data_IF_748072327949
#
_entry.id   IF_748072327949
#
_cell.length_a   1.000
_cell.length_b   1.000
_cell.length_c   1.000
_cell.angle_alpha   90.00
_cell.angle_beta   90.00
_cell.angle_gamma   90.00
#
_symmetry.space_group_name_H-M   'P 1'
#
loop_
_entity.id
_entity.type
_entity.pdbx_description
1 polymer ?
#
# COMPACT_ATOMS: atom_id res chain seq x y z
N UNK A 1 -21.88 24.11 1.90
CA UNK A 1 -20.37 23.66 2.48
C UNK A 1 -20.44 22.74 3.13
N UNK A 2 -20.47 21.22 3.15
CA UNK A 2 -20.36 20.30 4.05
C UNK A 2 -19.22 19.77 4.30
N UNK A 3 -17.88 20.07 5.37
CA UNK A 3 -16.76 19.94 5.92
C UNK A 3 -16.66 18.51 6.26
N UNK A 4 -15.52 18.18 6.74
CA UNK A 4 -15.78 16.85 7.42
C UNK A 4 -15.20 17.19 8.56
N UNK A 5 -15.35 17.04 9.88
CA UNK A 5 -15.44 17.61 10.67
C UNK A 5 -15.02 16.36 11.64
N UNK A 6 -14.57 16.26 12.98
CA UNK A 6 -14.14 15.24 13.78
C UNK A 6 -13.60 15.84 14.80
N UNK A 7 -13.91 15.51 15.72
CA UNK A 7 -13.20 15.84 17.40
C UNK A 7 -13.17 14.42 18.63
N UNK A 8 -12.32 14.36 18.89
CA UNK A 8 -11.91 13.07 20.17
C UNK A 8 -10.88 13.86 21.16
N UNK A 9 -11.38 13.52 22.25
CA UNK A 9 -10.24 13.77 23.67
C UNK A 9 -9.51 12.26 24.11
N UNK A 10 -8.06 13.35 24.05
CA UNK A 10 -7.07 11.73 24.32
C UNK A 10 -6.79 12.01 25.64
N UNK A 11 -6.80 11.14 26.58
CA UNK A 11 -6.05 11.08 27.67
C UNK A 11 -4.40 11.60 28.06
N UNK A 12 -3.85 12.17 26.99
CA UNK A 12 -2.47 11.65 26.42
C UNK A 12 -2.07 13.70 26.47
N UNK A 13 -1.00 13.60 26.94
CA UNK A 13 0.21 15.19 26.65
C UNK A 13 -0.17 15.60 25.08
N UNK A 14 -0.34 16.75 24.88
CA UNK A 14 -0.39 16.99 23.27
C UNK A 14 0.93 16.93 22.28
N UNK A 15 2.46 16.90 23.42
CA UNK A 15 3.11 16.42 22.43
C UNK A 15 3.97 15.01 21.75
N UNK A 16 2.93 14.44 23.28
CA UNK A 16 2.55 12.39 22.26
C UNK A 16 1.93 12.85 20.81
N UNK A 17 0.93 13.31 21.03
CA UNK A 17 -0.31 13.44 19.88
C UNK A 17 0.40 13.98 18.48
N UNK A 18 0.91 14.57 18.84
CA UNK A 18 1.85 15.72 17.97
C UNK A 18 2.76 14.87 17.72
N UNK A 19 3.89 14.19 17.97
CA UNK A 19 4.46 13.20 17.49
C UNK A 19 3.64 11.76 16.50
N UNK A 20 3.07 12.03 17.66
CA UNK A 20 1.65 10.38 16.37
C UNK A 20 1.23 11.19 15.34
N UNK A 21 1.16 11.94 14.98
CA UNK A 21 0.57 13.21 13.94
C UNK A 21 1.59 13.45 12.96
N UNK A 22 2.82 13.54 13.51
CA UNK A 22 4.02 14.07 12.54
C UNK A 22 5.14 13.36 12.26
N UNK A 23 5.41 11.53 13.05
CA UNK A 23 6.10 10.90 12.60
C UNK A 23 5.70 10.30 11.49
N UNK A 24 6.13 9.74 10.45
CA UNK A 24 5.78 9.02 9.49
C UNK A 24 5.87 7.57 10.05
N UNK A 25 6.44 7.24 10.71
CA UNK A 25 6.48 5.54 11.06
C UNK A 25 5.39 5.48 12.00
N UNK A 26 5.25 6.20 12.64
CA UNK A 26 4.11 6.41 13.76
C UNK A 26 2.70 6.53 12.47
N UNK A 27 2.25 7.41 11.71
CA UNK A 27 1.66 7.48 11.26
C UNK A 27 1.18 6.05 10.24
N UNK A 28 2.48 5.55 9.74
CA UNK A 28 2.35 4.28 9.08
C UNK A 28 1.58 2.86 10.12
N UNK A 29 1.87 3.38 11.26
CA UNK A 29 1.43 2.41 11.82
C UNK A 29 -0.43 2.37 12.83
N UNK A 30 -0.42 3.26 12.52
CA UNK A 30 -1.91 4.26 13.24
C UNK A 30 -3.37 4.13 11.75
N UNK A 31 -2.28 4.65 11.00
CA UNK A 31 -3.59 5.66 10.25
C UNK A 31 -3.15 4.91 8.62
N UNK A 32 -2.13 5.06 7.73
CA UNK A 32 -1.20 4.76 6.65
C UNK A 32 -0.43 5.30 6.36
N UNK A 33 0.65 4.44 5.49
CA UNK A 33 1.83 4.80 5.54
C UNK A 33 2.10 5.75 4.35
N UNK A 34 3.64 6.49 4.85
CA UNK A 34 4.00 7.65 4.41
C UNK A 34 5.03 7.92 3.24
N UNK A 35 5.21 8.04 1.95
CA UNK A 35 6.38 7.78 1.19
C UNK A 35 6.68 9.23 1.03
N UNK A 36 8.10 9.84 1.31
CA UNK A 36 8.30 10.98 0.94
C UNK A 36 8.95 11.72 -1.17
N UNK A 37 8.28 12.58 -1.46
CA UNK A 37 8.49 12.40 -2.72
C UNK A 37 10.24 13.31 -2.58
N UNK A 38 10.96 12.36 -3.68
CA UNK A 38 11.95 13.31 -3.90
C UNK A 38 12.02 14.52 -4.55
N UNK A 39 12.87 15.15 -3.94
CA UNK A 39 12.96 16.37 -4.68
C UNK A 39 11.88 17.98 -4.60
N UNK A 40 11.02 17.53 -3.89
CA UNK A 40 9.66 18.82 -3.23
C UNK A 40 9.52 18.95 -2.26
N UNK A 41 9.95 20.08 -1.25
CA UNK A 41 9.97 20.50 -0.03
C UNK A 41 9.44 20.12 0.98
N UNK A 42 8.81 19.27 1.65
CA UNK A 42 7.36 19.06 2.02
C UNK A 42 6.05 18.27 1.73
N UNK A 43 6.56 17.74 0.76
CA UNK A 43 5.49 16.91 -0.39
C UNK A 43 5.67 15.69 0.72
N UNK A 44 4.65 15.00 1.33
CA UNK A 44 4.42 13.75 1.66
C UNK A 44 2.93 13.09 0.64
N UNK A 45 3.35 11.94 0.35
CA UNK A 45 2.90 10.46 -0.51
C UNK A 45 1.77 10.00 0.66
N UNK A 46 0.60 10.04 1.28
CA UNK A 46 -0.62 9.29 2.18
C UNK A 46 -1.06 8.23 1.00
N UNK A 47 -0.65 7.18 1.17
CA UNK A 47 -0.60 5.56 0.39
C UNK A 47 -2.16 4.66 1.30
N UNK A 48 -3.32 5.82 1.22
CA UNK A 48 -4.76 6.23 1.56
C UNK A 48 -5.46 5.41 0.39
N UNK A 49 -4.79 5.18 -0.90
CA UNK A 49 -5.31 4.24 -1.83
C UNK A 49 -6.30 2.37 -1.51
N UNK A 50 -7.32 2.56 -1.61
CA UNK A 50 -8.32 1.15 -0.79
C UNK A 50 -8.94 1.69 0.47
N UNK A 51 -8.54 2.84 1.38
CA UNK A 51 -9.30 3.31 2.20
C UNK A 51 -10.47 3.46 1.51
N UNK A 52 -11.92 3.26 3.32
CA UNK A 52 -13.20 3.84 2.78
C UNK A 52 -13.07 5.26 2.80
N UNK A 53 -13.57 5.80 1.65
CA UNK A 53 -13.91 7.66 1.50
C UNK A 53 -12.46 7.82 1.48
N UNK A 54 -11.77 7.08 0.74
CA UNK A 54 -10.22 7.36 -0.46
C UNK A 54 -9.67 6.61 -1.59
N UNK A 55 -10.34 7.68 -2.85
CA UNK A 55 -10.24 6.59 -3.78
C UNK A 55 -9.02 6.70 -4.51
N UNK A 56 -7.90 7.38 -4.38
CA UNK A 56 -6.32 7.57 -4.61
C UNK A 56 -5.40 7.73 -3.40
N UNK A 57 -4.12 7.18 -3.44
CA UNK A 57 -3.46 8.08 -2.37
C UNK A 57 -3.21 9.62 -2.57
N UNK A 58 -3.00 10.28 -1.13
CA UNK A 58 -3.07 11.98 -1.73
C UNK A 58 -1.60 12.05 -1.14
N UNK A 59 -1.53 13.14 -1.91
CA UNK A 59 -0.38 14.04 -1.99
C UNK A 59 -0.34 15.16 -1.05
N UNK A 60 0.64 15.39 0.21
CA UNK A 60 -0.10 16.12 0.88
C UNK A 60 0.84 16.64 0.86
N UNK A 61 1.07 18.45 0.98
CA UNK A 61 2.45 19.57 1.08
C UNK A 61 1.32 20.19 2.62
N UNK A 62 2.78 20.10 3.32
CA UNK A 62 2.36 20.88 4.86
C UNK A 62 2.71 22.58 4.30
N UNK A 63 1.73 22.90 4.99
CA UNK A 63 0.86 24.52 4.48
C UNK A 63 1.50 25.27 5.73
N UNK A 64 1.03 24.79 6.64
CA UNK A 64 1.64 25.65 8.39
C UNK A 64 1.62 24.32 9.13
N UNK A 65 3.38 24.51 10.24
CA UNK A 65 2.95 23.73 11.14
C UNK A 65 3.55 24.62 12.30
N UNK A 66 2.76 24.28 13.66
CA UNK A 66 2.99 24.90 15.07
C UNK A 66 2.96 24.06 16.04
N UNK A 67 4.39 23.39 16.31
CA UNK A 67 4.15 22.25 17.12
C UNK A 67 3.61 22.74 18.96
N UNK A 68 2.93 22.23 19.33
CA UNK A 68 2.27 20.66 19.38
C UNK A 68 1.01 21.35 18.55
N UNK A 69 0.37 22.37 18.41
CA UNK A 69 -0.83 22.78 18.95
C UNK A 69 -1.47 22.75 16.79
N UNK A 70 -1.16 23.20 15.78
CA UNK A 70 -1.29 23.08 14.35
C UNK A 70 -0.60 22.64 13.70
N UNK A 71 -1.46 21.46 12.88
CA UNK A 71 -0.97 20.85 11.35
C UNK A 71 -1.84 21.40 10.37
N UNK A 72 -1.48 22.18 9.77
CA UNK A 72 -2.40 22.27 8.04
C UNK A 72 -1.24 21.82 7.41
N UNK A 73 -2.05 20.61 6.11
CA UNK A 73 -2.09 20.47 4.63
C UNK A 73 -2.75 20.59 4.09
N UNK A 74 -2.04 21.00 2.59
CA UNK A 74 -2.87 20.70 1.30
C UNK A 74 -2.75 19.67 1.22
N UNK A 75 -3.83 19.01 0.64
CA UNK A 75 -4.24 17.55 0.08
C UNK A 75 -4.93 17.66 -1.14
N UNK A 76 -3.62 16.75 -2.25
CA UNK A 76 -4.56 16.38 -3.68
C UNK A 76 -4.58 14.90 -3.56
N UNK A 77 -5.78 14.76 -3.83
CA UNK A 77 -6.56 13.32 -4.18
C UNK A 77 -7.05 13.19 -5.24
N UNK A 78 -6.15 13.00 -6.55
CA UNK A 78 -6.75 12.46 -7.81
C UNK A 78 -7.50 13.69 -8.46
N UNK A 79 -6.62 14.90 -8.28
CA UNK A 79 -6.86 16.42 -8.50
C UNK A 79 -8.01 17.13 -7.65
N UNK A 80 -8.54 16.37 -6.67
CA UNK A 80 -9.38 16.83 -5.56
C UNK A 80 -9.02 17.35 -4.52
N UNK A 81 -8.89 19.00 -4.40
CA UNK A 81 -7.76 19.69 -3.29
C UNK A 81 -8.74 20.09 -2.14
N UNK A 82 -8.07 19.27 -1.26
CA UNK A 82 -8.59 19.74 0.08
C UNK A 82 -7.48 20.41 0.82
N UNK A 83 -8.09 20.94 1.54
CA UNK A 83 -7.32 21.77 3.46
C UNK A 83 -7.89 20.70 4.42
N UNK A 84 -7.01 19.66 4.75
CA UNK A 84 -6.62 19.16 6.03
C UNK A 84 -6.10 20.18 7.27
N UNK A 85 -6.74 19.91 8.09
CA UNK A 85 -6.61 21.13 9.67
C UNK A 85 -6.96 20.02 11.04
N UNK A 86 -5.47 19.85 11.38
CA UNK A 86 -5.58 18.71 12.58
C UNK A 86 -4.72 20.48 13.67
N UNK A 87 -6.19 20.32 14.82
CA UNK A 87 -5.78 21.54 15.91
C UNK A 87 -5.70 20.59 17.30
N UNK A 88 -4.72 20.52 17.80
CA UNK A 88 -4.85 20.12 19.27
C UNK A 88 -4.73 21.53 20.58
N UNK A 89 -5.40 21.20 21.17
CA UNK A 89 -5.81 22.08 22.18
C UNK A 89 -5.44 21.18 23.58
N UNK A 90 -4.82 21.72 24.69
CA UNK A 90 -4.33 20.80 25.84
C UNK A 90 -5.70 21.07 26.60
N UNK A 91 -5.88 19.95 27.14
CA UNK A 91 -6.81 20.18 28.75
C UNK A 91 -6.42 19.54 30.04
N UNK A 92 -7.58 19.84 30.73
CA UNK A 92 -6.64 19.39 32.14
C UNK A 92 -6.31 17.85 32.07
N UNK A 93 -7.20 16.76 31.46
CA UNK A 93 -7.42 15.31 31.63
C UNK A 93 -5.95 14.75 30.59
N UNK A 94 -5.94 15.76 29.41
CA UNK A 94 -4.83 15.37 28.47
C UNK A 94 -4.70 16.74 27.37
N UNK A 95 -5.36 16.00 26.11
CA UNK A 95 -5.99 17.26 24.96
C UNK A 95 -6.84 16.84 23.84
N UNK A 96 -7.46 18.04 23.64
CA UNK A 96 -8.88 17.29 22.30
C UNK A 96 -8.00 17.72 21.23
N UNK A 97 -8.42 16.98 20.48
CA UNK A 97 -7.66 16.66 18.84
C UNK A 97 -8.80 17.14 18.20
N UNK A 98 -9.03 17.73 16.98
CA UNK A 98 -9.91 18.47 15.91
C UNK A 98 -9.28 18.38 14.99
N UNK A 99 -9.95 17.26 14.04
CA UNK A 99 -9.35 17.00 12.37
C UNK A 99 -10.46 17.60 11.74
N UNK A 100 -10.39 18.91 10.87
CA UNK A 100 -11.23 19.08 10.14
C UNK A 100 -10.73 19.37 8.10
N UNK A 101 -11.48 18.60 7.63
CA UNK A 101 -11.22 18.22 6.33
C UNK A 101 -12.37 19.41 5.43
N UNK A 102 -11.98 20.36 4.25
CA UNK A 102 -12.75 20.94 3.84
C UNK A 102 -12.37 20.94 2.38
N UNK A 103 -13.24 20.81 1.09
CA UNK A 103 -12.34 20.88 -0.09
C UNK A 103 -12.44 22.65 -0.67
N UNK A 104 -11.10 23.17 -1.11
CA UNK A 104 -11.05 24.19 -1.46
C UNK A 104 -11.51 24.53 -2.81
N UNK A 105 -12.41 23.27 -3.62
CA UNK A 105 -12.86 23.51 -4.93
C UNK A 105 -14.26 22.78 -4.93
N UNK A 106 -15.12 23.04 -5.00
CA UNK A 106 -16.84 22.50 -5.05
C UNK A 106 -17.06 22.00 -3.63
N UNK A 107 -18.06 20.84 -3.30
CA UNK A 107 -18.36 20.17 -2.63
C UNK A 107 -18.18 18.77 -2.40
N UNK A 108 -17.82 18.07 -1.53
CA UNK A 108 -18.02 16.43 -1.14
C UNK A 108 -19.09 15.65 -1.65
N UNK A 109 -18.75 14.74 -2.22
CA UNK A 109 -19.99 13.68 -3.10
C UNK A 109 -20.51 12.97 -1.63
N UNK A 110 -22.06 12.96 -1.21
CA UNK A 110 -22.19 12.68 0.12
C UNK A 110 -21.97 11.24 0.66
N UNK A 111 -21.95 10.17 -0.29
CA UNK A 111 -21.41 8.65 0.33
C UNK A 111 -20.27 9.22 0.19
N UNK A 112 -19.23 9.26 -0.18
CA UNK A 112 -17.80 9.63 -0.08
C UNK A 112 -17.48 10.50 1.11
N UNK A 113 -18.13 11.26 1.39
CA UNK A 113 -17.96 12.69 2.98
C UNK A 113 -18.70 11.35 4.17
N UNK A 114 -19.31 10.41 3.99
CA UNK A 114 -20.24 9.85 5.37
C UNK A 114 -19.14 8.87 4.91
N UNK A 115 -18.50 8.16 4.15
CA UNK A 115 -17.19 6.85 4.19
C UNK A 115 -15.87 7.34 5.03
N UNK A 116 -15.35 8.68 4.08
CA UNK A 116 -14.14 9.35 4.80
C UNK A 116 -14.52 10.17 6.29
N UNK A 117 -15.53 10.54 6.68
CA UNK A 117 -15.78 11.27 7.92
C UNK A 117 -16.09 9.75 8.88
N UNK A 118 -16.37 8.62 8.60
CA UNK A 118 -16.59 7.27 9.30
C UNK A 118 -14.80 6.43 9.22
N UNK A 119 -14.46 6.50 8.29
CA UNK A 119 -12.70 6.45 8.55
C UNK A 119 -11.90 7.26 9.53
N UNK A 120 -12.30 8.41 9.48
CA UNK A 120 -11.69 9.47 10.02
C UNK A 120 -11.92 9.21 11.68
N UNK A 121 -13.32 9.01 12.18
CA UNK A 121 -13.48 8.69 13.23
C UNK A 121 -13.44 7.33 13.58
N UNK A 122 -12.91 6.37 13.08
CA UNK A 122 -12.98 4.88 13.27
C UNK A 122 -11.18 4.80 13.91
N UNK A 123 -10.51 5.93 12.74
CA UNK A 123 -9.02 5.74 13.43
C UNK A 123 -8.62 6.61 14.54
N UNK A 124 -9.31 7.85 14.79
CA UNK A 124 -8.98 8.26 15.54
C UNK A 124 -9.39 8.29 17.18
N UNK A 125 -10.52 7.27 17.21
CA UNK A 125 -10.99 6.91 18.67
C UNK A 125 -10.90 5.49 18.74
N UNK A 126 -10.13 4.57 17.72
CA UNK A 126 -9.61 3.15 18.02
C UNK A 126 -7.94 2.99 17.79
N UNK A 127 -7.48 3.63 16.68
CA UNK A 127 -6.23 3.03 16.38
C UNK A 127 -5.20 4.22 17.12
N UNK A 128 -6.05 5.44 16.78
CA UNK A 128 -4.77 6.33 17.63
C UNK A 128 -4.38 6.12 18.88
N UNK A 129 -5.75 5.75 20.08
CA UNK A 129 -5.53 5.88 21.49
C UNK A 129 -4.38 4.99 21.74
N UNK A 130 -4.73 3.34 20.54
CA UNK A 130 -3.87 1.72 20.96
C UNK A 130 -2.38 2.96 20.98
N UNK A 131 -1.65 3.51 19.63
CA UNK A 131 -0.26 3.93 19.61
C UNK A 131 -0.03 4.73 20.67
N UNK A 132 -0.46 5.44 20.95
CA UNK A 132 -0.74 6.95 22.18
C UNK A 132 -0.07 5.75 23.66
N UNK A 133 -0.78 4.91 23.47
CA UNK A 133 -0.84 3.64 25.34
C UNK A 133 0.65 3.15 24.86
N UNK A 134 0.43 2.58 23.64
CA UNK A 134 1.67 1.49 23.40
C UNK A 134 3.24 2.43 23.50
N UNK A 135 2.88 3.94 22.47
CA UNK A 135 4.50 5.22 23.09
C UNK A 135 4.35 5.63 24.83
N UNK A 136 3.14 5.54 25.15
CA UNK A 136 3.40 5.65 26.96
C UNK A 136 4.03 4.46 27.48
N UNK A 137 3.62 3.15 27.36
CA UNK A 137 4.19 2.23 27.78
C UNK A 137 5.85 2.02 27.15
N UNK A 138 6.33 2.74 26.72
CA UNK A 138 7.36 2.40 26.09
C UNK A 138 8.16 3.44 26.59
N UNK A 139 7.66 4.68 27.26
CA UNK A 139 8.32 5.15 28.33
C UNK A 139 8.22 5.22 29.78
N UNK A 140 7.71 3.88 30.24
CA UNK A 140 7.91 3.44 31.64
C UNK A 140 8.50 2.26 30.99
N UNK A 141 10.14 3.02 30.24
CA UNK A 141 10.45 1.52 30.65
C UNK A 141 11.80 0.46 31.97
N UNK A 142 10.94 0.08 32.99
CA UNK A 142 11.29 -0.33 34.22
C UNK A 142 12.91 -0.64 33.65
N UNK A 143 13.60 -0.47 32.50
CA UNK A 143 14.81 -1.13 32.49
C UNK A 143 15.96 0.13 32.63
N UNK A 144 15.87 1.63 32.89
CA UNK A 144 16.66 2.40 33.33
C UNK A 144 16.70 2.72 35.04
N UNK A 145 16.22 1.37 35.99
CA UNK A 145 16.87 1.57 37.52
C UNK A 145 17.91 1.66 37.01
N UNK A 146 19.16 2.78 37.32
CA UNK A 146 20.06 3.10 37.98
C UNK A 146 20.64 1.50 38.77
N UNK A 147 21.20 0.67 38.66
CA UNK A 147 21.47 -0.59 39.72
C UNK A 147 22.25 0.34 40.99
N UNK A 148 21.66 1.38 41.48
CA UNK A 148 21.91 2.08 42.98
C UNK A 148 20.68 2.11 43.35
N UNK A 149 20.96 1.38 44.53
CA UNK A 149 20.02 1.69 45.87
C UNK A 149 18.87 0.30 45.71
N UNK A 150 19.55 -1.19 45.62
CA UNK A 150 18.21 -2.12 46.60
C UNK A 150 18.35 -1.65 47.64
N UNK A 151 17.31 -0.86 48.14
CA UNK A 151 17.20 -0.93 49.49
C UNK A 151 17.57 -1.88 49.95
N UNK A 152 18.62 -2.27 50.79
CA UNK A 152 18.76 -3.02 52.05
C UNK A 152 17.50 -3.59 52.87
N UNK A 153 16.65 -4.72 52.76
CA UNK A 153 15.86 -4.85 53.44
C UNK A 153 16.65 -5.22 54.87
N UNK A 154 16.74 -4.81 56.29
CA UNK A 154 16.90 -4.56 57.37
C UNK A 154 17.33 -6.05 58.19
N UNK A 155 18.73 -6.59 57.39
CA UNK A 155 18.66 -8.38 58.08
C UNK A 155 18.50 -8.45 59.58
N UNK A 156 17.33 -8.84 60.08
CA UNK A 156 17.71 -8.90 61.55
C UNK A 156 18.95 -9.68 62.05
N UNK A 157 20.30 -9.01 62.85
CA UNK A 157 21.11 -9.50 63.32
C UNK A 157 20.79 -10.91 64.40
N UNK A 158 21.37 -11.65 63.98
CA UNK A 158 20.97 -13.05 64.78
C UNK A 158 22.37 -12.90 65.63
N UNK A 159 22.23 -12.28 66.84
CA UNK A 159 23.45 -12.70 67.87
C UNK A 159 23.73 -14.13 68.32
N UNK A 160 25.20 -14.02 67.92
CA UNK A 160 25.79 -15.18 68.32
C UNK A 160 27.07 -14.96 68.82
N UNK A 161 27.64 -15.26 69.79
CA UNK A 161 29.05 -14.79 70.91
C UNK A 161 29.80 -15.37 70.56
N UNK A 162 30.93 -14.85 71.42
CA UNK A 162 32.82 -15.68 70.93
C UNK A 162 33.56 -15.36 70.54
N UNK A 163 34.78 -15.91 70.45
CA UNK A 163 35.89 -14.30 70.78
C UNK A 163 37.03 -14.72 70.17
N UNK A 164 38.10 -13.99 69.48
CA UNK A 164 39.42 -13.27 68.82
C UNK A 164 40.26 -14.75 70.30
N UNK A 165 41.16 -14.60 69.69
CA UNK A 165 42.61 -13.69 69.85
C UNK A 165 43.79 -13.66 68.19
N UNK A 166 44.05 -12.40 68.02
CA UNK A 166 45.65 -12.17 67.78
C UNK A 166 46.72 -12.70 66.81
N UNK A 167 46.97 -11.95 66.04
CA UNK A 167 48.47 -12.82 65.27
C UNK A 167 48.94 -11.19 64.34
N UNK A 168 49.46 -10.49 64.75
CA UNK A 168 50.48 -9.45 64.38
C UNK A 168 51.31 -9.42 63.03
N UNK A 169 51.08 -8.28 62.17
CA UNK A 169 51.68 -7.70 61.61
C UNK A 169 52.20 -7.76 60.21
N UNK A 170 52.20 -6.90 58.91
CA UNK A 170 52.94 -5.87 58.16
C UNK A 170 52.36 -5.62 57.24
N UNK A 171 52.08 -4.67 56.95
CA UNK A 171 52.46 -3.38 55.85
C UNK A 171 52.01 -4.10 54.19
N UNK A 172 51.46 -2.71 53.29
CA UNK A 172 50.78 -2.89 51.82
C UNK A 172 51.91 -2.21 51.23
N UNK A 173 51.63 -3.23 50.03
CA UNK A 173 52.53 -2.49 48.77
C UNK A 173 51.40 -3.05 47.16
N UNK A 174 51.28 -1.74 46.87
CA UNK A 174 51.29 -1.30 45.53
C UNK A 174 50.84 -2.56 44.64
N UNK A 175 49.74 -2.25 43.37
CA UNK A 175 49.77 -2.02 41.95
C UNK A 175 48.82 -1.23 41.67
N UNK A 176 48.84 0.21 41.45
CA UNK A 176 48.18 1.32 40.51
C UNK A 176 48.89 1.21 39.17
N UNK A 177 48.33 2.17 38.32
CA UNK A 177 48.68 2.39 36.48
C UNK A 177 48.46 0.79 35.88
N UNK A 178 47.66 1.01 35.00
CA UNK A 178 47.26 2.43 33.63
C UNK A 178 45.80 2.51 33.50
N UNK A 179 45.55 3.63 33.53
CA UNK A 179 44.23 4.34 33.45
C UNK A 179 45.51 5.74 33.00
N UNK A 180 45.00 5.98 31.27
CA UNK A 180 45.68 7.32 30.67
C UNK A 180 46.72 7.33 30.10
N UNK A 181 46.33 7.16 28.61
CA UNK A 181 46.83 8.07 27.25
C UNK A 181 46.43 7.10 26.02
N UNK A 182 45.98 7.37 25.07
CA UNK A 182 45.94 9.02 24.78
C UNK A 182 44.78 8.89 23.61
N UNK A 183 43.80 10.26 23.56
CA UNK A 183 43.33 10.78 22.11
C UNK A 183 44.38 10.72 21.11
N UNK A 184 43.54 10.47 20.07
CA UNK A 184 43.91 11.01 18.69
C UNK A 184 44.39 9.41 17.65
N UNK A 185 43.77 9.14 17.13
CA UNK A 185 43.68 9.25 15.62
C UNK A 185 42.60 9.02 14.60
N UNK A 186 42.30 10.04 14.03
CA UNK A 186 41.22 10.43 13.37
C UNK A 186 42.04 9.20 11.94
N UNK A 187 40.59 9.92 10.95
CA UNK A 187 40.49 9.82 9.33
C UNK A 187 41.56 8.81 8.77
N UNK A 188 40.74 8.24 7.56
CA UNK A 188 41.16 8.35 6.25
C UNK A 188 41.84 6.50 5.83
N UNK A 189 41.00 5.94 5.68
CA UNK A 189 41.56 4.98 4.21
C UNK A 189 40.01 5.07 3.24
N UNK A 190 39.29 6.12 2.57
CA UNK A 190 38.54 5.31 1.35
C UNK A 190 39.30 4.61 -0.01
N UNK A 191 38.58 3.74 -0.57
CA UNK A 191 39.22 3.31 -1.90
C UNK A 191 38.83 1.99 -2.21
N UNK A 192 37.09 1.73 -2.22
CA UNK A 192 36.87 0.84 -3.69
C UNK A 192 35.63 0.63 -4.15
N UNK A 193 34.95 2.29 -5.13
CA UNK A 193 33.94 1.90 -5.89
C UNK A 193 34.28 2.38 -7.26
N UNK A 194 33.44 1.55 -8.49
CA UNK A 194 34.66 1.83 -9.32
C UNK A 194 33.34 3.46 -10.26
N UNK A 195 34.15 3.87 -10.60
CA UNK A 195 33.45 5.28 -11.13
C UNK A 195 32.85 5.12 -12.64
N UNK A 196 32.09 5.53 -12.70
CA UNK A 196 31.32 6.37 -13.72
C UNK A 196 31.65 6.36 -15.47
N UNK A 197 30.48 6.12 -16.14
CA UNK A 197 30.39 6.74 -17.69
C UNK A 197 29.72 8.10 -17.55
N UNK A 198 29.68 9.54 -18.01
CA UNK A 198 29.12 10.39 -17.87
C UNK A 198 29.37 10.96 -19.27
N UNK A 199 28.10 11.17 -19.93
CA UNK A 199 28.12 11.80 -21.05
C UNK A 199 28.50 13.33 -21.08
N UNK A 200 29.49 13.60 -21.71
CA UNK A 200 30.22 15.21 -21.78
C UNK A 200 28.84 15.95 -22.14
N UNK A 201 27.94 17.31 -21.60
CA UNK A 201 27.96 17.96 -22.03
C UNK A 201 29.10 19.10 -22.83
N UNK A 202 28.61 19.43 -23.86
CA UNK A 202 29.58 20.48 -24.75
C UNK A 202 28.52 21.98 -25.23
N UNK A 203 28.46 22.82 -24.71
CA UNK A 203 28.27 24.18 -25.23
C UNK A 203 27.18 24.23 -25.76
N UNK A 204 26.71 25.62 -25.32
CA UNK A 204 25.69 27.06 -26.49
C UNK A 204 26.69 28.26 -26.05
N UNK A 205 26.05 29.09 -26.37
CA UNK A 205 24.97 29.54 -27.20
C UNK A 205 25.76 30.37 -28.94
N UNK A 206 24.71 30.55 -29.55
CA UNK A 206 24.12 32.29 -30.14
C UNK A 206 23.62 32.44 -31.88
N UNK A 207 22.78 32.87 -32.63
CA UNK A 207 20.93 32.79 -32.69
C UNK A 207 20.52 32.81 -34.03
N UNK A 208 19.64 32.67 -33.68
CA UNK A 208 18.38 32.42 -35.40
C UNK A 208 18.89 32.69 -36.48
N UNK A 209 18.30 32.76 -37.76
CA UNK A 209 17.06 32.90 -38.03
C UNK A 209 15.47 32.70 -38.26
N UNK A 210 14.73 33.03 -38.06
CA UNK A 210 12.85 32.76 -38.31
C UNK A 210 12.72 32.73 -40.00
N UNK A 211 11.38 32.10 -39.58
CA UNK A 211 10.61 32.23 -40.91
C UNK A 211 8.97 32.78 -40.42
N UNK A 212 8.55 33.68 -40.47
CA UNK A 212 7.62 34.08 -41.28
C UNK A 212 6.39 33.82 -40.88
N UNK A 213 5.38 34.17 -40.43
CA UNK A 213 4.07 33.64 -40.62
C UNK A 213 3.22 33.60 -42.23
N UNK A 214 2.58 32.86 -42.29
CA UNK A 214 1.63 32.76 -43.46
C UNK A 214 -0.20 32.31 -43.05
N UNK A 215 -0.97 33.16 -42.62
CA UNK A 215 -2.13 33.42 -42.76
C UNK A 215 -2.63 33.17 -44.11
N UNK A 216 -3.98 31.92 -44.04
CA UNK A 216 -4.57 31.72 -44.98
C UNK A 216 -5.87 30.65 -44.48
N UNK A 217 -7.21 31.27 -44.72
CA UNK A 217 -8.39 30.82 -45.03
C UNK A 217 -8.84 28.76 -44.74
N UNK A 218 -9.60 28.82 -44.41
CA UNK A 218 -10.90 28.59 -44.36
C UNK A 218 -10.92 28.22 -46.00
N UNK A 219 -11.67 26.57 -45.80
CA UNK A 219 -13.16 26.52 -46.93
C UNK A 219 -13.48 24.92 -46.09
N UNK A 220 -14.63 25.35 -45.74
CA UNK A 220 -15.75 24.38 -45.89
C UNK A 220 -16.08 23.78 -47.02
N UNK A 221 -15.62 22.43 -47.03
CA UNK A 221 -17.03 21.87 -48.58
C UNK A 221 -18.08 20.47 -47.93
N UNK A 222 -18.82 21.09 -48.19
CA UNK A 222 -20.40 20.81 -48.76
C UNK A 222 -20.56 19.58 -49.08
N UNK A 223 -21.26 18.74 -48.54
CA UNK A 223 -22.08 17.85 -49.31
C UNK A 223 -21.96 16.81 -51.03
N UNK A 224 -22.23 16.18 -50.95
CA UNK A 224 -22.90 15.20 -52.36
C UNK A 224 -22.83 14.17 -52.22
N UNK A 225 -24.41 13.70 -51.93
CA UNK A 225 -24.60 12.39 -52.08
C UNK A 225 -25.55 12.12 -53.86
N UNK A 226 -25.09 10.87 -53.95
CA UNK A 226 -25.92 10.00 -55.54
C UNK A 226 -25.71 8.86 -55.42
N UNK A 227 -26.76 8.02 -55.49
CA UNK A 227 -26.69 6.67 -55.94
C UNK A 227 -26.78 6.36 -57.19
N UNK A 228 -27.42 5.66 -58.05
CA UNK A 228 -27.74 4.11 -57.69
C UNK A 228 -27.57 2.89 -58.76
N UNK A 229 -27.30 1.63 -58.89
CA UNK A 229 -28.04 0.96 -59.81
C UNK A 229 -27.76 0.35 -61.06
N UNK A 230 -27.23 -0.58 -61.10
CA UNK A 230 -26.99 -1.57 -62.24
C UNK A 230 -26.68 -3.50 -62.16
N UNK A 231 -27.92 -4.03 -62.87
CA UNK A 231 -28.23 -5.44 -62.59
C UNK A 231 -27.59 -6.76 -63.34
N UNK A 232 -28.10 -7.77 -62.53
CA UNK A 232 -28.29 -9.03 -62.89
C UNK A 232 -28.23 -9.81 -64.12
N UNK A 233 -27.14 -10.72 -64.40
CA UNK A 233 -27.85 -11.98 -65.01
C UNK A 233 -26.30 -12.89 -65.04
N UNK A 234 -26.27 -13.62 -64.93
CA UNK A 234 -26.98 -15.51 -65.48
C UNK A 234 -26.54 -16.61 -64.78
N UNK A 235 -28.14 -17.26 -64.45
CA UNK A 235 -27.98 -18.95 -64.21
C UNK A 235 -27.34 -19.74 -65.24
N UNK A 236 -26.02 -20.57 -65.10
CA UNK A 236 -26.11 -21.66 -65.93
C UNK A 236 -25.68 -22.74 -64.81
N UNK A 237 -26.39 -24.03 -64.88
CA UNK A 237 -25.89 -25.58 -64.10
C UNK A 237 -24.99 -26.41 -64.97
N UNK A 238 -24.07 -26.94 -64.49
CA UNK A 238 -23.25 -28.02 -64.80
C UNK A 238 -23.02 -29.09 -63.34
N UNK A 239 -23.34 -29.97 -63.23
CA UNK A 239 -23.08 -31.22 -62.65
C UNK A 239 -23.29 -32.27 -63.91
N UNK A 240 -22.66 -33.52 -63.87
CA UNK A 240 -22.21 -34.48 -62.96
C UNK A 240 -20.70 -34.93 -63.62
N UNK A 241 -19.64 -35.27 -62.77
CA UNK A 241 -19.27 -37.15 -63.15
C UNK A 241 -18.57 -37.33 -62.27
N UNK A 242 -18.42 -38.13 -61.53
CA UNK A 242 -17.68 -39.29 -60.14
C UNK A 242 -16.15 -39.46 -60.80
N UNK A 243 -15.12 -39.40 -60.03
CA UNK A 243 -14.37 -40.28 -60.24
C UNK A 243 -13.22 -39.75 -58.16
N UNK A 244 -13.47 -41.36 -58.43
CA UNK A 244 -12.74 -41.26 -56.62
C UNK A 244 -11.61 -41.48 -56.89
N UNK A 245 -10.70 -41.00 -56.16
CA UNK A 245 -9.60 -40.70 -55.65
C UNK A 245 -9.75 -40.79 -54.10
N UNK A 246 -9.19 -41.67 -53.52
CA UNK A 246 -8.77 -41.81 -51.93
C UNK A 246 -7.33 -41.94 -51.39
N UNK A 247 -7.10 -40.54 -50.75
CA UNK A 247 -5.58 -41.06 -50.28
C UNK A 247 -5.48 -40.68 -48.63
N UNK A 248 -4.90 -41.20 -48.22
CA UNK A 248 -4.82 -41.74 -46.62
C UNK A 248 -5.41 -40.57 -45.06
N UNK A 249 -5.47 -41.45 -44.37
CA UNK A 249 -5.67 -40.35 -42.92
C UNK A 249 -4.57 -40.38 -42.42
N UNK A 250 -4.49 -38.91 -42.98
CA UNK A 250 -3.59 -38.26 -41.81
C UNK A 250 -3.86 -38.32 -40.52
N UNK A 251 -3.16 -39.24 -39.20
CA UNK A 251 -4.36 -38.85 -37.97
C UNK A 251 -4.45 -37.20 -37.55
N UNK A 252 -5.58 -37.02 -37.76
CA UNK A 252 -5.89 -35.79 -37.74
C UNK A 252 -5.71 -35.58 -35.95
N UNK A 253 -4.16 -35.09 -35.92
CA UNK A 253 -4.37 -34.92 -34.20
C UNK A 253 -5.51 -34.15 -33.59
N UNK A 254 -5.76 -35.04 -31.94
CA UNK A 254 -7.55 -34.94 -32.05
C UNK A 254 -7.41 -33.40 -31.47
N UNK A 255 -8.44 -32.55 -31.62
CA UNK A 255 -8.67 -30.89 -31.77
C UNK A 255 -8.34 -31.11 -29.93
N UNK A 256 -6.88 -30.30 -30.16
CA UNK A 256 -6.70 -29.84 -28.20
C UNK A 256 -8.23 -29.70 -27.62
N UNK A 257 -8.13 -29.86 -26.34
CA UNK A 257 -8.96 -30.31 -25.50
C UNK A 257 -9.80 -28.75 -26.08
N UNK A 258 -10.73 -28.72 -26.19
CA UNK A 258 -11.83 -26.72 -26.31
C UNK A 258 -10.61 -26.37 -24.63
N UNK A 259 -10.49 -24.97 -24.38
CA UNK A 259 -9.80 -24.65 -23.75
C UNK A 259 -10.90 -24.33 -22.30
N UNK A 260 -10.57 -25.33 -21.54
CA UNK A 260 -11.85 -24.59 -20.56
C UNK A 260 -11.41 -23.14 -20.19
N UNK A 261 -12.21 -22.87 -18.99
CA UNK A 261 -11.45 -21.06 -18.28
C UNK A 261 -10.61 -21.12 -17.87
N UNK A 262 -9.46 -20.77 -18.42
CA UNK A 262 -8.38 -19.80 -17.80
C UNK A 262 -8.44 -19.20 -16.41
N UNK A 263 -8.03 -19.08 -15.74
CA UNK A 263 -7.81 -18.51 -14.65
C UNK A 263 -6.14 -17.59 -14.21
N UNK A 264 -5.60 -16.47 -14.27
CA UNK A 264 -4.46 -15.95 -13.60
C UNK A 264 -4.68 -15.09 -12.29
N UNK A 265 -3.96 -15.49 -11.48
CA UNK A 265 -3.54 -14.90 -10.00
C UNK A 265 -2.66 -13.97 -10.04
N UNK A 266 -2.61 -12.41 -9.39
CA UNK A 266 -1.83 -11.51 -8.90
C UNK A 266 -1.70 -10.88 -7.33
N UNK A 267 -1.00 -10.55 -7.01
CA UNK A 267 -1.24 -9.80 -5.94
C UNK A 267 -1.23 -8.42 -6.15
N UNK A 268 -2.11 -7.91 -6.34
CA UNK A 268 -1.81 -6.10 -6.87
C UNK A 268 -1.79 -5.17 -5.37
N UNK A 269 -1.78 -5.55 -4.34
CA UNK A 269 -1.23 -4.63 -3.25
C UNK A 269 -0.43 -5.97 -1.74
N UNK A 270 -0.16 -5.29 -1.01
CA UNK A 270 0.31 -5.95 0.09
C UNK A 270 0.72 -5.09 0.92
N UNK A 271 0.06 -5.48 2.47
CA UNK A 271 0.03 -4.77 3.50
C UNK A 271 0.19 -5.31 4.71
N UNK A 272 1.12 -4.31 6.01
CA UNK A 272 1.24 -5.34 7.06
C UNK A 272 0.18 -6.52 7.89
N UNK A 273 -0.63 -6.40 7.88
CA UNK A 273 -1.65 -7.51 8.13
C UNK A 273 -2.57 -8.33 6.98
N UNK A 274 -2.41 -8.05 5.53
CA UNK A 274 -2.92 -8.62 4.63
C UNK A 274 -2.05 -8.48 3.41
N UNK A 275 -3.14 -8.32 2.59
CA UNK A 275 -2.68 -8.30 0.76
C UNK A 275 -3.90 -8.49 0.63
N UNK A 276 -3.95 -7.62 -1.12
CA UNK A 276 -5.18 -8.25 -2.08
C UNK A 276 -4.55 -9.03 -2.85
N UNK A 277 -5.82 -9.78 -3.41
CA UNK A 277 -5.53 -10.60 -4.32
C UNK A 277 -6.40 -10.76 -5.97
N UNK A 278 -5.78 -10.17 -6.75
CA UNK A 278 -6.73 -10.41 -8.02
C UNK A 278 -6.73 -11.38 -9.38
N UNK A 279 -8.30 -12.03 -9.19
CA UNK A 279 -8.03 -12.90 -10.58
C UNK A 279 -8.57 -12.77 -11.77
N UNK A 280 -7.90 -12.78 -12.71
CA UNK A 280 -8.41 -12.54 -14.21
C UNK A 280 -9.02 -13.64 -14.37
N UNK A 281 -10.12 -14.43 -15.33
CA UNK A 281 -10.67 -15.06 -15.81
C UNK A 281 -11.07 -14.86 -17.22
N UNK A 282 -10.24 -16.02 -18.12
CA UNK A 282 -10.40 -15.84 -19.63
C UNK A 282 -11.33 -16.50 -19.99
N UNK A 283 -12.23 -16.35 -20.80
CA UNK A 283 -13.25 -17.63 -21.77
C UNK A 283 -12.81 -17.29 -22.85
N UNK A 284 -12.05 -18.45 -23.50
CA UNK A 284 -11.82 -18.16 -25.01
C UNK A 284 -12.74 -19.48 -25.30
N UNK A 285 -13.83 -19.76 -25.36
CA UNK A 285 -14.57 -20.47 -25.34
C UNK A 285 -15.75 -19.79 -26.33
N UNK A 286 -16.79 -20.71 -27.29
CA UNK A 286 -17.68 -20.19 -27.59
C UNK A 286 -18.85 -19.81 -27.48
N UNK A 287 -19.57 -20.30 -25.99
CA UNK A 287 -20.33 -20.19 -25.04
C UNK A 287 -20.16 -19.62 -24.09
N UNK A 288 -20.96 -18.87 -23.54
CA UNK A 288 -20.92 -18.24 -22.03
C UNK A 288 -20.56 -19.41 -20.97
N UNK A 289 -19.40 -19.28 -19.96
CA UNK A 289 -18.98 -20.47 -18.91
C UNK A 289 -19.93 -19.67 -17.85
N UNK A 290 -20.80 -20.91 -17.50
CA UNK A 290 -21.49 -20.58 -16.19
C UNK A 290 -21.11 -21.42 -15.14
N UNK A 291 -21.33 -20.71 -13.54
CA UNK A 291 -21.27 -22.18 -12.57
C UNK A 291 -19.28 -22.07 -12.23
N UNK A 292 -18.25 -21.24 -12.74
CA UNK A 292 -17.24 -21.49 -12.92
C UNK A 292 -16.55 -21.35 -11.68
N UNK A 293 -15.60 -22.00 -10.98
CA UNK A 293 -15.11 -22.11 -9.58
C UNK A 293 -13.67 -21.55 -9.60
N UNK A 294 -13.29 -20.66 -8.51
CA UNK A 294 -12.11 -20.58 -8.14
C UNK A 294 -11.75 -20.71 -6.89
N UNK A 295 -10.75 -21.68 -6.47
CA UNK A 295 -10.26 -22.26 -5.17
C UNK A 295 -9.07 -21.47 -4.61
N UNK A 296 -8.89 -20.68 -3.65
CA UNK A 296 -7.76 -19.95 -3.50
C UNK A 296 -7.18 -21.04 -2.00
N UNK A 297 -5.87 -21.34 -2.14
CA UNK A 297 -5.23 -21.63 -0.71
C UNK A 297 -5.17 -20.75 0.38
N UNK A 298 -5.32 -20.15 1.21
CA UNK A 298 -4.60 -19.21 2.09
C UNK A 298 -3.83 -20.23 3.32
N UNK A 299 -2.86 -18.99 3.41
CA UNK A 299 -1.73 -19.53 4.93
C UNK A 299 -2.64 -19.92 5.90
N UNK A 300 -2.00 -20.74 7.23
CA UNK A 300 -2.93 -21.33 7.87
C UNK A 300 -3.35 -19.97 9.05
N UNK A 301 -4.67 -19.92 9.00
CA UNK A 301 -5.10 -18.64 9.56
C UNK A 301 -5.25 -17.52 8.78
N UNK A 302 -4.85 -17.46 7.43
CA UNK A 302 -5.54 -16.16 6.55
C UNK A 302 -7.14 -16.27 6.45
N UNK A 303 -7.56 -15.28 6.39
CA UNK A 303 -8.92 -15.32 6.63
C UNK A 303 -9.38 -13.90 5.02
N UNK A 304 -10.03 -14.44 4.83
CA UNK A 304 -10.83 -13.46 3.38
C UNK A 304 -12.18 -12.23 4.18
N UNK A 305 -11.55 -11.32 4.42
CA UNK A 305 -12.49 -10.12 4.73
C UNK A 305 -13.66 -9.35 4.03
N UNK A 306 -12.84 -9.01 2.43
CA UNK A 306 -13.57 -9.16 1.26
C UNK A 306 -13.88 -9.27 -0.15
N UNK A 307 -14.50 -9.75 -0.97
CA UNK A 307 -14.45 -9.54 -2.00
C UNK A 307 -15.06 -8.95 -2.82
N UNK A 308 -14.95 -8.42 -4.20
CA UNK A 308 -15.52 -7.87 -4.89
C UNK A 308 -15.16 -8.41 -6.54
N UNK A 309 -17.05 -8.82 -7.39
CA UNK A 309 -16.73 -9.06 -8.28
C UNK A 309 -17.29 -10.85 -8.18
N UNK A 310 -17.25 -11.10 -7.32
CA UNK A 310 -17.61 -12.81 -6.77
C UNK A 310 -17.88 -12.82 -5.24
N UNK A 311 -18.59 -13.79 -5.26
CA UNK A 311 -19.44 -14.44 -4.45
C UNK A 311 -18.14 -15.42 -4.10
N UNK A 312 -18.22 -15.36 -2.25
CA UNK A 312 -17.18 -16.77 -1.80
C UNK A 312 -17.69 -17.51 -0.45
N UNK A 313 -17.07 -18.37 -0.25
CA UNK A 313 -17.03 -19.25 0.96
C UNK A 313 -15.49 -19.91 1.55
N UNK A 314 -15.36 -19.63 2.70
CA UNK A 314 -14.04 -20.09 2.96
C UNK A 314 -14.32 -21.14 4.03
N UNK A 315 -14.01 -22.32 4.06
CA UNK A 315 -13.62 -23.69 4.78
C UNK A 315 -12.45 -23.78 5.40
N UNK A 316 -12.03 -23.23 6.11
CA UNK A 316 -10.50 -23.61 6.63
C UNK A 316 -9.12 -22.66 5.88
N UNK A 317 -8.64 -23.13 5.33
CA UNK A 317 -7.72 -22.51 4.41
C UNK A 317 -8.26 -22.46 2.79
N UNK A 318 -9.16 -23.21 2.40
CA UNK A 318 -9.37 -23.40 1.41
C UNK A 318 -10.83 -21.99 1.25
N UNK A 319 -10.61 -21.71 0.21
CA UNK A 319 -11.60 -20.07 -0.17
C UNK A 319 -12.01 -20.10 -1.77
N UNK A 320 -12.67 -20.23 -1.67
CA UNK A 320 -14.07 -20.91 -2.94
C UNK A 320 -14.80 -19.66 -3.30
N UNK A 321 -14.51 -19.20 -4.60
CA UNK A 321 -15.45 -18.27 -5.15
C UNK A 321 -15.92 -18.68 -6.38
N UNK A 322 -17.56 -17.98 -6.72
CA UNK A 322 -18.57 -18.14 -7.83
C UNK A 322 -18.21 -16.57 -8.45
N UNK A 323 -19.44 -16.65 -9.59
CA UNK A 323 -19.66 -15.39 -10.04
C UNK A 323 -20.80 -15.12 -11.03
N UNK A 324 -20.64 -14.18 -11.88
CA UNK A 324 -21.52 -14.18 -12.82
C UNK A 324 -20.87 -14.95 -13.89
N UNK A 325 -21.65 -14.88 -15.27
CA UNK A 325 -21.04 -15.90 -16.34
C UNK A 325 -19.92 -15.40 -17.25
N UNK A 326 -19.23 -15.62 -17.52
CA UNK A 326 -18.34 -15.35 -18.50
C UNK A 326 -18.44 -15.55 -19.73
N UNK A 327 -18.88 -14.33 -20.91
CA UNK A 327 -19.07 -14.02 -21.33
C UNK A 327 -17.88 -14.69 -22.39
N UNK A 328 -18.96 -15.43 -23.54
CA UNK A 328 -18.09 -16.32 -24.87
C UNK A 328 -16.65 -15.49 -25.60
N UNK A 329 -15.52 -15.75 -25.38
CA UNK A 329 -14.61 -15.00 -25.72
C UNK A 329 -14.11 -13.47 -24.98
N UNK A 330 -14.50 -13.74 -23.69
CA UNK A 330 -14.97 -12.33 -22.76
C UNK A 330 -13.84 -13.08 -21.60
N UNK A 331 -13.85 -11.93 -20.94
CA UNK A 331 -13.23 -12.51 -19.60
C UNK A 331 -13.85 -11.57 -18.13
N UNK A 332 -13.33 -12.03 -17.12
CA UNK A 332 -13.87 -11.47 -15.95
C UNK A 332 -12.88 -11.43 -14.57
N UNK A 333 -13.18 -10.20 -14.26
CA UNK A 333 -12.37 -10.33 -12.95
C UNK A 333 -12.87 -9.41 -11.62
N UNK A 334 -12.33 -10.55 -10.46
CA UNK A 334 -12.97 -10.02 -9.28
C UNK A 334 -11.32 -10.09 -8.38
N UNK A 335 -11.73 -9.07 -7.47
CA UNK A 335 -10.40 -8.57 -6.25
C UNK A 335 -10.60 -9.18 -4.68
N UNK A 336 -10.10 -9.63 -4.07
CA UNK A 336 -10.52 -10.02 -2.80
C UNK A 336 -9.18 -9.68 -1.83
N UNK A 337 -9.47 -9.07 -0.62
CA UNK A 337 -8.73 -9.01 0.62
C UNK A 337 -8.59 -10.22 1.80
N UNK A 338 -7.46 -10.30 1.97
CA UNK A 338 -7.02 -11.39 2.86
C UNK A 338 -6.25 -10.90 4.12
N UNK A 339 -6.48 -11.15 5.23
CA UNK A 339 -6.05 -11.12 6.65
C UNK A 339 -4.79 -11.80 6.84
N UNK A 340 -3.67 -11.33 6.65
CA UNK A 340 -2.89 -12.49 6.93
C UNK A 340 -1.46 -11.67 7.57
N UNK A 341 -0.49 -11.73 8.70
CA UNK A 341 0.36 -10.75 8.92
C UNK A 341 1.70 -11.79 8.53
N UNK A 342 1.33 -13.22 8.42
CA UNK A 342 2.30 -13.72 7.89
C UNK A 342 3.09 -13.90 6.44
N UNK A 343 1.86 -13.81 5.18
CA UNK A 343 2.28 -13.90 4.18
C UNK A 343 1.86 -13.38 3.27
N UNK A 344 2.19 -12.80 2.28
CA UNK A 344 1.84 -11.76 1.55
C UNK A 344 1.19 -12.19 -0.18
N UNK A 345 1.07 -13.67 -0.34
CA UNK A 345 0.25 -14.13 -1.40
C UNK A 345 -0.34 -15.72 -0.63
N UNK A 346 -1.04 -16.07 -1.95
CA UNK A 346 -1.65 -17.33 -1.13
C UNK A 346 -1.02 -18.57 -1.41
N UNK A 347 -0.73 -19.53 -0.62
CA UNK A 347 -0.47 -21.00 -0.61
C UNK A 347 -0.90 -21.61 -2.19
N UNK A 348 -1.85 -21.50 -2.90
CA UNK A 348 -2.28 -21.65 -3.96
C UNK A 348 -3.25 -21.11 -4.64
N UNK A 349 -3.67 -21.37 -6.21
CA UNK A 349 -4.69 -21.20 -6.64
C UNK A 349 -5.17 -21.89 -7.52
N UNK A 350 -6.81 -22.57 -7.57
CA UNK A 350 -7.08 -23.13 -8.89
C UNK A 350 -7.70 -23.03 -9.49
N UNK A 351 -8.62 -23.31 -10.39
CA UNK A 351 -9.77 -23.52 -11.01
C UNK A 351 -10.04 -24.13 -11.97
N UNK A 352 -10.90 -25.09 -11.78
CA UNK A 352 -11.47 -26.24 -12.20
C UNK A 352 -10.51 -27.41 -11.86
N UNK A 353 -10.02 -27.59 -11.05
CA UNK A 353 -8.56 -28.45 -10.42
C UNK A 353 -7.51 -28.12 -11.61
N UNK A 354 -7.15 -27.06 -12.38
CA UNK A 354 -5.87 -26.61 -12.79
C UNK A 354 -5.22 -25.18 -12.52
N UNK A 355 -3.98 -25.17 -11.87
CA UNK A 355 -3.75 -24.61 -11.59
C UNK A 355 -3.95 -22.94 -12.06
N UNK A 356 -3.72 -21.69 -11.45
CA UNK A 356 -3.74 -20.49 -12.37
C UNK A 356 -3.02 -20.09 -12.51
N UNK A 357 -2.56 -19.48 -13.75
CA UNK A 357 -1.03 -18.88 -14.23
C UNK A 357 -1.03 -17.47 -13.13
N UNK A 358 0.44 -17.72 -13.30
CA UNK A 358 0.98 -16.13 -12.00
C UNK A 358 1.14 -15.27 -13.64
N UNK A 359 0.13 -13.84 -13.40
CA UNK A 359 0.05 -12.78 -14.13
C UNK A 359 2.21 -12.13 -13.63
N UNK A 360 2.68 -12.16 -15.11
CA UNK A 360 4.06 -11.67 -14.57
C UNK A 360 3.77 -10.25 -14.31
N UNK A 361 4.75 -9.50 -13.46
CA UNK A 361 5.04 -8.20 -13.02
C UNK A 361 4.70 -7.52 -13.88
N UNK A 362 3.82 -6.71 -14.04
CA UNK A 362 3.52 -4.73 -15.39
C UNK A 362 4.68 -4.00 -14.70
N UNK A 363 5.43 -4.04 -15.32
CA UNK A 363 6.59 -2.67 -15.28
C UNK A 363 6.35 -1.46 -14.85
#
# INVERSE_FOLDING_TARGET
MIEIDNEVGLSHPADRVWRALTDRELLARWFTEVEVMAGAGGHLLLCTAGLPGFDAAVDAEVTERREPELLELRCDEAGRRTRLTCAITPTAEGCRLSVREAPEHGTWPAEQRVRREATYQQVLTGRLPAILDWLAFQQVDLRRGEPGETAQLPAIGTVGDAPEPAGRSRRPVLIAALAGAALATGLAVWAVLPTERQPAAGSDPAPLPVPTAATAATRTSRAAASAPTGPTTSTAVARPTRSAAKPSRVPTAAPPPAPGLTARYTTVSTRIFGYTGEVLIDNPGGAPAKDWTVVVTLSKGGTVAEASGADWRQDGQAVTFTGPPVPAGGSHTFTFDVRDPLTKAPEGCTMDDAPCADAAPTP
#
